data_IF_172034214354
#
_entry.id   IF_172034214354
#
_cell.length_a   1.000
_cell.length_b   1.000
_cell.length_c   1.000
_cell.angle_alpha   90.00
_cell.angle_beta   90.00
_cell.angle_gamma   90.00
#
_symmetry.space_group_name_H-M   'P 1'
#
loop_
_entity.id
_entity.type
_entity.pdbx_description
1 polymer ?
#
# COMPACT_ATOMS: atom_id res chain seq x y z
N UNK A 1 50.74 -73.02 25.46
CA UNK A 1 50.15 -71.96 25.83
C UNK A 1 50.31 -70.78 24.65
N UNK A 2 49.08 -71.08 24.07
CA UNK A 2 49.09 -70.11 23.01
C UNK A 2 48.22 -68.74 23.06
N UNK A 3 48.67 -67.75 23.35
CA UNK A 3 47.80 -66.65 22.75
C UNK A 3 47.26 -65.99 21.52
N UNK A 4 46.09 -66.17 20.87
CA UNK A 4 45.46 -66.00 19.56
C UNK A 4 45.19 -64.41 19.93
N UNK A 5 45.87 -63.54 18.96
CA UNK A 5 45.75 -62.21 18.82
C UNK A 5 44.46 -61.60 17.78
N UNK A 6 43.57 -61.26 18.36
CA UNK A 6 42.71 -61.07 17.35
C UNK A 6 42.55 -59.53 17.12
N UNK A 7 42.60 -59.60 15.61
CA UNK A 7 42.79 -57.99 14.59
C UNK A 7 41.34 -57.62 14.70
N UNK A 8 40.75 -56.72 15.08
CA UNK A 8 39.89 -55.83 14.40
C UNK A 8 39.60 -55.29 13.51
N UNK A 9 38.61 -55.71 12.36
CA UNK A 9 39.02 -54.52 11.34
C UNK A 9 37.93 -52.77 11.53
N UNK A 10 38.78 -51.89 11.19
CA UNK A 10 38.17 -51.19 11.90
C UNK A 10 37.57 -50.45 10.24
N UNK A 11 36.04 -50.43 10.16
CA UNK A 11 35.22 -50.25 8.70
C UNK A 11 35.43 -48.23 9.00
N UNK A 12 35.68 -48.21 7.96
CA UNK A 12 35.77 -46.50 7.55
C UNK A 12 34.19 -46.54 7.16
N UNK A 13 33.08 -45.71 7.68
CA UNK A 13 32.19 -45.24 7.43
C UNK A 13 32.83 -43.93 6.73
N UNK A 14 32.38 -43.64 5.59
CA UNK A 14 32.16 -42.83 4.49
C UNK A 14 31.54 -42.06 4.67
N UNK A 15 30.97 -40.82 5.54
CA UNK A 15 29.74 -40.18 5.44
C UNK A 15 29.58 -39.03 4.39
N UNK A 16 28.79 -38.98 3.49
CA UNK A 16 28.53 -38.66 2.25
C UNK A 16 27.54 -37.34 3.06
N UNK A 17 28.25 -36.09 3.11
CA UNK A 17 27.99 -34.63 3.65
C UNK A 17 26.74 -34.45 1.67
N UNK A 18 25.60 -34.85 1.90
CA UNK A 18 24.48 -34.31 1.42
C UNK A 18 24.82 -32.70 0.95
N UNK A 19 25.79 -31.86 0.49
CA UNK A 19 25.47 -30.58 0.19
C UNK A 19 23.85 -30.20 -0.49
N UNK A 20 22.55 -30.34 0.80
CA UNK A 20 21.48 -29.34 -0.27
C UNK A 20 21.81 -28.12 -0.52
N UNK A 21 22.17 -27.98 -1.78
CA UNK A 21 22.38 -26.96 -2.77
C UNK A 21 20.76 -25.96 -2.58
N UNK A 22 20.66 -24.82 -1.50
CA UNK A 22 19.73 -24.10 -2.14
C UNK A 22 19.79 -23.89 -3.41
N UNK A 23 18.89 -24.67 -4.14
CA UNK A 23 18.11 -24.00 -5.18
C UNK A 23 17.55 -22.13 -5.22
N UNK A 24 18.57 -21.47 -5.65
CA UNK A 24 17.96 -20.14 -5.44
C UNK A 24 17.21 -19.68 -6.99
N UNK A 25 16.20 -20.85 -7.51
CA UNK A 25 14.94 -20.50 -7.99
C UNK A 25 13.70 -20.47 -7.27
N UNK A 26 13.56 -20.25 -6.18
CA UNK A 26 12.35 -20.22 -5.56
C UNK A 26 11.87 -18.83 -5.60
N UNK A 27 10.40 -18.91 -5.85
CA UNK A 27 10.26 -17.09 -5.71
C UNK A 27 11.03 -16.38 -4.34
N UNK A 28 11.18 -15.05 -4.72
CA UNK A 28 11.77 -14.11 -3.64
C UNK A 28 10.56 -14.23 -2.67
N UNK A 29 11.29 -14.26 -1.27
CA UNK A 29 10.16 -14.50 0.01
C UNK A 29 9.60 -12.70 -0.26
N UNK A 30 8.32 -12.98 0.06
CA UNK A 30 7.23 -12.03 -0.02
C UNK A 30 6.53 -11.41 -1.19
N UNK A 31 7.12 -11.94 -2.11
CA UNK A 31 6.81 -11.88 -3.77
C UNK A 31 6.05 -12.90 -4.36
N UNK A 32 5.70 -14.18 -3.50
CA UNK A 32 5.38 -15.49 -4.19
C UNK A 32 4.03 -15.68 -4.76
N UNK A 33 3.22 -14.12 -4.46
CA UNK A 33 1.67 -14.15 -5.28
C UNK A 33 2.36 -12.74 -6.67
N UNK A 34 2.93 -12.59 -7.08
CA UNK A 34 3.43 -12.03 -8.26
C UNK A 34 2.92 -12.71 -9.29
N UNK A 35 2.08 -11.78 -10.36
CA UNK A 35 1.63 -12.03 -11.46
C UNK A 35 0.33 -13.19 -11.22
N UNK A 36 -0.20 -13.01 -9.68
CA UNK A 36 -1.00 -14.09 -9.90
C UNK A 36 -2.47 -13.12 -10.40
N UNK A 37 -3.07 -13.98 -11.02
CA UNK A 37 -4.58 -13.30 -11.34
C UNK A 37 -5.55 -12.77 -10.22
N UNK A 38 -5.80 -11.69 -10.70
CA UNK A 38 -7.17 -11.04 -9.48
C UNK A 38 -8.29 -12.05 -9.39
N UNK A 39 -8.72 -11.95 -8.31
CA UNK A 39 -10.43 -12.78 -8.06
C UNK A 39 -11.25 -11.71 -9.49
N UNK A 40 -11.97 -12.96 -9.92
CA UNK A 40 -13.30 -12.57 -10.88
C UNK A 40 -14.98 -12.58 -9.67
N UNK A 41 -14.70 -12.99 -9.05
CA UNK A 41 -15.68 -13.40 -8.01
C UNK A 41 -15.68 -12.62 -6.72
N UNK A 42 -16.87 -11.68 -6.07
CA UNK A 42 -17.25 -11.21 -4.88
C UNK A 42 -18.44 -11.80 -4.43
N UNK A 43 -18.33 -11.98 -3.38
CA UNK A 43 -19.61 -12.41 -2.43
C UNK A 43 -20.71 -10.63 -3.06
N UNK A 44 -22.19 -11.50 -2.78
CA UNK A 44 -22.85 -9.86 -3.38
C UNK A 44 -22.94 -8.94 -2.74
N UNK A 45 -22.48 -8.68 -0.73
CA UNK A 45 -22.30 -7.96 -0.96
C UNK A 45 -21.09 -7.69 0.11
N UNK A 46 -20.28 -6.60 0.22
CA UNK A 46 -18.49 -6.63 0.95
C UNK A 46 -18.54 -5.84 1.62
N UNK A 47 -18.13 -5.70 2.71
CA UNK A 47 -17.91 -4.60 3.75
C UNK A 47 -16.72 -3.75 3.47
N UNK A 48 -16.50 -2.48 3.58
CA UNK A 48 -15.03 -1.51 4.01
C UNK A 48 -15.48 -0.91 5.27
N UNK A 49 -14.23 -1.20 5.97
CA UNK A 49 -14.57 -0.91 7.64
C UNK A 49 -13.24 -0.42 7.73
N UNK A 50 -13.27 0.59 8.89
CA UNK A 50 -11.78 1.41 9.39
C UNK A 50 -11.94 2.48 10.10
N UNK A 51 -11.15 2.92 10.48
CA UNK A 51 -11.26 4.25 11.19
C UNK A 51 -10.22 5.62 10.21
N UNK A 52 -10.50 7.08 10.50
CA UNK A 52 -10.65 7.93 9.83
C UNK A 52 -9.75 8.66 10.76
N UNK A 53 -8.68 9.01 10.86
CA UNK A 53 -7.59 9.71 11.63
C UNK A 53 -6.87 10.93 10.91
N UNK A 54 -6.54 11.45 11.81
CA UNK A 54 -5.56 12.99 11.42
C UNK A 54 -4.37 13.30 12.01
N UNK A 55 -3.79 13.86 11.81
CA UNK A 55 -2.22 13.98 12.42
C UNK A 55 -0.86 12.74 12.41
N UNK A 56 -0.50 12.95 11.00
CA UNK A 56 0.75 11.87 11.14
C UNK A 56 1.64 11.73 12.18
N UNK A 57 2.16 12.73 12.76
CA UNK A 57 2.85 12.86 14.17
C UNK A 57 2.19 11.65 15.48
N UNK A 58 1.11 12.07 15.71
CA UNK A 58 -0.35 11.99 16.69
C UNK A 58 -1.53 11.98 16.09
N UNK A 59 -1.86 10.60 15.46
CA UNK A 59 -2.83 10.23 15.07
C UNK A 59 -4.57 10.60 16.16
N UNK A 60 -5.07 11.21 15.86
CA UNK A 60 -6.21 11.60 16.41
C UNK A 60 -7.37 10.80 15.45
N UNK A 61 -8.75 10.19 15.92
CA UNK A 61 -9.65 9.89 15.42
C UNK A 61 -10.76 11.33 14.91
N UNK A 62 -11.09 11.27 13.53
CA UNK A 62 -11.22 12.27 13.16
C UNK A 62 -13.50 12.01 13.21
N UNK A 63 -14.01 12.46 13.89
CA UNK A 63 -15.18 12.32 14.44
C UNK A 63 -16.32 12.99 12.88
N UNK A 64 -17.34 12.48 12.60
CA UNK A 64 -18.09 13.20 11.89
C UNK A 64 -17.73 13.70 10.09
N UNK A 65 -16.52 12.74 9.95
CA UNK A 65 -16.18 12.89 8.73
C UNK A 65 -17.16 12.18 7.53
N UNK A 66 -17.19 12.62 6.49
CA UNK A 66 -17.87 11.75 5.37
C UNK A 66 -17.19 10.74 4.44
N UNK A 67 -18.30 9.40 4.77
CA UNK A 67 -17.00 8.48 3.83
C UNK A 67 -17.98 7.93 2.84
N UNK A 68 -17.91 8.15 1.70
CA UNK A 68 -18.35 7.45 0.25
C UNK A 68 -17.59 6.98 -0.43
N UNK A 69 -18.38 5.43 -0.81
CA UNK A 69 -17.22 3.99 -1.60
C UNK A 69 -18.17 5.07 -3.16
N UNK A 70 -17.47 4.99 -4.42
CA UNK A 70 -17.69 5.40 -5.67
C UNK A 70 -17.21 3.98 -6.52
N UNK A 71 -17.70 3.89 -7.99
CA UNK A 71 -16.84 2.99 -8.62
C UNK A 71 -16.16 4.14 -8.99
N UNK A 72 -14.74 3.48 -9.90
CA UNK A 72 -13.86 4.51 -11.16
C UNK A 72 -14.79 4.47 -11.85
N UNK A 73 -14.82 6.12 -12.49
CA UNK A 73 -15.40 6.65 -13.67
C UNK A 73 -16.96 6.82 -13.17
N UNK A 74 -17.59 6.44 -12.20
CA UNK A 74 -18.76 6.94 -11.83
C UNK A 74 -18.94 8.14 -10.55
N UNK A 75 -19.52 9.02 -11.13
CA UNK A 75 -20.27 10.22 -10.16
C UNK A 75 -21.12 10.59 -9.34
N UNK A 76 -21.86 9.10 -8.84
CA UNK A 76 -23.16 8.61 -8.01
C UNK A 76 -21.98 7.49 -7.19
N UNK A 77 -22.44 7.71 -5.81
CA UNK A 77 -21.70 7.11 -4.78
C UNK A 77 -22.26 5.68 -4.86
N UNK A 78 -21.82 4.26 -4.40
CA UNK A 78 -22.25 3.26 -4.26
C UNK A 78 -22.91 3.23 -2.76
N UNK A 79 -22.36 3.63 -1.68
CA UNK A 79 -22.57 3.91 -0.54
C UNK A 79 -22.26 4.78 0.49
N UNK A 80 -22.62 4.72 1.63
CA UNK A 80 -21.48 6.06 2.54
C UNK A 80 -22.09 5.83 3.90
N UNK A 81 -21.31 6.40 4.28
CA UNK A 81 -21.42 6.33 6.30
C UNK A 81 -20.63 7.67 6.62
N UNK A 82 -20.60 7.91 8.04
CA UNK A 82 -20.77 9.09 8.73
C UNK A 82 -19.37 8.36 10.09
N UNK A 83 -18.30 8.68 10.35
CA UNK A 83 -17.77 8.57 11.27
C UNK A 83 -18.54 9.04 12.27
N UNK A 84 -18.17 7.78 13.57
CA UNK A 84 -18.50 8.06 14.79
C UNK A 84 -17.73 8.81 15.33
N UNK A 85 -17.98 8.78 17.17
CA UNK A 85 -16.92 9.50 17.79
C UNK A 85 -15.43 9.05 17.96
N UNK A 86 -15.09 7.60 17.89
CA UNK A 86 -13.72 6.87 17.62
C UNK A 86 -13.38 7.26 16.70
N UNK A 87 -13.90 7.66 15.54
CA UNK A 87 -14.17 8.00 14.03
C UNK A 87 -13.85 6.67 12.92
N UNK A 88 -14.56 5.56 13.84
CA UNK A 88 -14.81 4.68 12.87
C UNK A 88 -16.21 4.78 11.82
N UNK A 89 -15.76 3.97 10.71
CA UNK A 89 -16.58 3.65 9.98
C UNK A 89 -16.94 2.51 9.21
N UNK A 90 -17.77 2.24 8.59
CA UNK A 90 -18.59 0.82 7.61
C UNK A 90 -19.55 1.37 6.76
N UNK A 91 -19.02 0.83 5.30
CA UNK A 91 -19.42 1.01 4.21
C UNK A 91 -20.17 -0.71 3.58
N UNK A 92 -21.28 -0.75 3.53
CA UNK A 92 -21.55 -1.89 2.98
C UNK A 92 -22.07 -1.83 0.93
N UNK A 93 -21.40 -2.56 0.68
CA UNK A 93 -20.84 -1.94 -1.21
C UNK A 93 -21.68 -3.49 -1.63
N UNK A 94 -22.57 -3.10 -2.44
CA UNK A 94 -23.42 -4.24 -3.37
C UNK A 94 -22.15 -4.65 -4.46
N UNK A 95 -22.08 -5.62 -4.70
CA UNK A 95 -20.49 -5.79 -5.91
C UNK A 95 -21.41 -7.09 -6.66
N UNK A 96 -23.13 -7.26 -6.62
CA UNK A 96 -23.93 -7.64 -7.87
C UNK A 96 -23.02 -9.41 -7.87
N UNK A 97 -21.55 -9.52 -7.02
CA UNK A 97 -20.95 -10.89 -7.36
C UNK A 97 -19.68 -10.77 -8.20
N UNK A 98 -19.52 -9.59 -8.55
CA UNK A 98 -18.28 -9.45 -9.09
C UNK A 98 -17.50 -8.03 -8.86
N UNK A 99 -16.29 -8.37 -8.14
CA UNK A 99 -15.21 -7.28 -7.79
C UNK A 99 -15.53 -5.95 -8.06
N UNK A 100 -15.68 -5.25 -6.99
CA UNK A 100 -15.73 -3.28 -7.40
C UNK A 100 -14.55 -2.73 -7.58
N UNK A 101 -14.10 -2.46 -8.77
CA UNK A 101 -13.11 -1.30 -8.99
C UNK A 101 -13.46 -0.31 -8.19
N UNK A 102 -12.74 0.93 -7.46
CA UNK A 102 -13.46 2.06 -6.89
C UNK A 102 -12.58 2.85 -5.46
N UNK A 103 -13.11 3.45 -5.09
CA UNK A 103 -12.27 4.04 -4.18
C UNK A 103 -12.97 4.75 -2.69
N UNK A 104 -12.64 4.91 -2.12
CA UNK A 104 -13.35 6.02 -0.80
C UNK A 104 -12.96 7.35 -1.07
N UNK A 105 -14.15 8.35 -0.95
CA UNK A 105 -13.78 9.39 -0.76
C UNK A 105 -14.27 9.86 0.53
N UNK A 106 -13.64 10.87 1.40
CA UNK A 106 -13.28 10.61 2.26
C UNK A 106 -13.28 12.50 2.68
N UNK A 107 -14.09 13.22 3.64
CA UNK A 107 -14.16 14.41 3.45
C UNK A 107 -15.01 14.91 5.22
N UNK A 108 -14.58 16.09 5.84
CA UNK A 108 -14.91 16.77 7.27
C UNK A 108 -14.99 18.04 7.18
N UNK A 109 -15.77 18.23 5.98
CA UNK A 109 -16.37 20.27 6.34
C UNK A 109 -15.37 20.96 5.95
N UNK A 110 -14.11 20.88 5.60
CA UNK A 110 -12.71 21.52 5.07
C UNK A 110 -12.10 21.52 6.78
N UNK A 111 -11.95 20.99 7.18
CA UNK A 111 -10.84 20.98 8.20
C UNK A 111 -9.77 20.50 7.92
N UNK A 112 -9.80 19.33 6.85
CA UNK A 112 -8.97 18.64 6.02
C UNK A 112 -8.71 18.47 5.01
N UNK A 113 -7.80 18.24 4.38
CA UNK A 113 -7.78 18.37 2.42
C UNK A 113 -8.32 16.44 2.62
N UNK A 114 -9.37 17.23 1.31
CA UNK A 114 -10.12 15.97 1.05
C UNK A 114 -9.17 14.80 0.69
N UNK A 115 -9.34 13.61 0.93
CA UNK A 115 -9.18 12.08 0.66
C UNK A 115 -9.79 11.35 -0.50
N UNK A 116 -8.76 10.74 -1.33
CA UNK A 116 -9.56 9.77 -1.99
C UNK A 116 -8.37 8.04 -1.97
N UNK A 117 -9.10 7.20 -1.10
CA UNK A 117 -8.51 6.29 -0.83
C UNK A 117 -8.43 4.89 -1.79
N UNK A 118 -7.64 4.84 -2.64
CA UNK A 118 -7.94 3.13 -3.53
C UNK A 118 -7.35 2.01 -2.95
N UNK A 119 -7.71 0.95 -3.37
CA UNK A 119 -7.56 -0.01 -2.37
C UNK A 119 -6.60 -0.73 -3.85
N UNK A 120 -5.15 -1.55 -3.49
CA UNK A 120 -4.61 -1.43 -4.45
C UNK A 120 -4.91 -2.37 -6.07
N UNK A 121 -6.29 -3.61 -5.11
CA UNK A 121 -7.00 -4.57 -6.26
C UNK A 121 -8.45 -4.20 -6.26
N UNK A 122 -9.15 -4.50 -6.89
CA UNK A 122 -10.88 -4.85 -7.03
C UNK A 122 -11.04 -5.32 -5.54
N UNK A 123 -11.82 -4.44 -4.78
CA UNK A 123 -12.33 -5.36 -3.55
C UNK A 123 -13.56 -6.29 -4.35
N UNK A 124 -13.19 -7.91 -3.54
CA UNK A 124 -13.90 -8.84 -3.57
C UNK A 124 -13.79 -9.88 -2.24
N UNK A 125 -13.51 -8.78 -1.15
CA UNK A 125 -13.42 -9.16 0.52
C UNK A 125 -13.81 -8.43 1.65
N UNK A 126 -14.72 -8.23 2.01
CA UNK A 126 -14.36 -7.86 3.25
C UNK A 126 -12.95 -6.52 3.96
N UNK A 127 -12.75 -5.70 3.75
CA UNK A 127 -12.05 -5.07 3.99
C UNK A 127 -11.63 -4.30 5.20
N UNK A 128 -10.22 -4.15 5.94
CA UNK A 128 -10.24 -2.96 6.75
C UNK A 128 -8.88 -1.81 6.41
N UNK A 129 -9.79 -0.98 6.06
CA UNK A 129 -9.18 0.58 5.60
C UNK A 129 -9.24 1.76 6.60
N UNK A 130 -8.08 2.04 6.87
CA UNK A 130 -7.95 2.71 8.08
C UNK A 130 -7.01 4.20 7.31
N UNK A 131 -8.06 5.44 7.36
CA UNK A 131 -7.23 6.48 6.21
C UNK A 131 -6.78 7.48 7.07
N UNK A 132 -5.48 8.42 6.71
CA UNK A 132 -5.23 9.63 7.34
C UNK A 132 -5.46 10.39 6.68
N UNK A 133 -6.12 11.52 7.16
CA UNK A 133 -6.08 13.01 6.76
C UNK A 133 -4.99 14.04 7.25
N UNK A 134 -4.73 15.27 6.21
CA UNK A 134 -3.83 15.74 7.22
C UNK A 134 -4.65 17.57 6.87
N UNK A 135 -4.52 18.04 7.81
CA UNK A 135 -4.79 19.72 7.48
C UNK A 135 -3.74 20.61 6.54
N UNK A 136 -4.30 21.43 5.86
CA UNK A 136 -3.62 22.16 5.05
C UNK A 136 -2.30 22.66 5.59
N UNK A 137 -2.20 22.74 6.99
CA UNK A 137 -1.11 23.40 7.49
C UNK A 137 0.14 22.11 7.59
N UNK A 138 -0.28 20.94 8.45
CA UNK A 138 0.07 20.01 8.51
C UNK A 138 0.79 19.38 6.87
N UNK A 139 -0.06 19.34 5.44
CA UNK A 139 0.50 19.05 4.39
C UNK A 139 1.68 20.22 4.34
N UNK A 140 1.24 21.33 4.72
CA UNK A 140 2.36 22.48 3.90
C UNK A 140 3.93 22.33 4.67
N UNK A 141 3.66 21.61 6.35
CA UNK A 141 4.95 21.04 6.51
C UNK A 141 5.66 19.96 6.63
N UNK A 142 4.99 18.81 5.63
CA UNK A 142 5.56 17.78 5.21
C UNK A 142 5.75 17.98 3.93
N UNK A 143 5.57 18.68 3.27
CA UNK A 143 5.97 18.93 1.70
C UNK A 143 6.78 19.64 1.96
N UNK A 144 7.09 21.11 2.97
CA UNK A 144 8.62 21.74 3.05
C UNK A 144 9.65 20.47 3.77
N UNK A 145 9.47 19.60 4.73
CA UNK A 145 10.64 18.48 4.92
C UNK A 145 11.02 17.64 3.64
N UNK A 146 9.58 17.45 2.87
CA UNK A 146 10.10 16.77 1.43
C UNK A 146 11.19 17.34 0.41
N UNK A 147 11.40 18.76 1.03
CA UNK A 147 11.78 19.62 -0.17
C UNK A 147 11.03 19.55 -1.30
N UNK A 148 9.36 19.52 -1.40
CA UNK A 148 8.60 19.96 -2.06
C UNK A 148 7.44 21.37 -2.20
N UNK A 149 7.83 21.87 -2.74
CA UNK A 149 7.05 23.52 -3.61
C UNK A 149 5.72 22.80 -3.93
N UNK A 150 4.15 22.94 -3.39
CA UNK A 150 3.06 22.55 -3.76
C UNK A 150 2.68 23.15 -4.99
N UNK A 151 2.17 22.99 -6.09
CA UNK A 151 1.58 23.91 -7.13
C UNK A 151 0.04 23.47 -7.19
N UNK A 152 -0.42 24.97 -6.88
CA UNK A 152 -2.21 25.12 -6.85
C UNK A 152 -2.50 24.48 -8.62
N UNK A 153 -3.65 23.27 -7.86
CA UNK A 153 -4.30 22.66 -8.91
C UNK A 153 -3.90 21.60 -8.86
N UNK A 154 -2.48 21.14 -8.45
CA UNK A 154 -2.03 19.84 -8.33
C UNK A 154 -2.29 18.87 -7.45
N UNK A 155 -2.32 17.97 -8.06
CA UNK A 155 -3.05 16.52 -7.15
C UNK A 155 -1.68 16.40 -6.23
N UNK A 156 -1.65 15.58 -5.14
CA UNK A 156 -0.82 14.49 -4.62
C UNK A 156 -1.12 13.39 -4.34
N UNK A 157 0.02 12.29 -4.47
CA UNK A 157 -0.70 10.78 -4.18
C UNK A 157 0.52 10.42 -3.01
N UNK A 158 -0.66 9.55 -1.87
CA UNK A 158 0.42 8.55 -1.12
C UNK A 158 0.21 7.27 -1.34
N UNK A 159 1.78 6.79 -1.85
CA UNK A 159 1.66 5.21 -2.01
C UNK A 159 2.25 4.36 -1.09
N UNK A 160 1.57 3.33 -0.53
CA UNK A 160 2.25 2.09 0.21
C UNK A 160 2.74 1.06 -0.42
N UNK A 161 3.91 0.88 -0.56
CA UNK A 161 4.24 -0.05 -1.53
C UNK A 161 4.52 -1.78 -0.33
N UNK A 162 3.68 -2.38 -0.79
CA UNK A 162 3.45 -3.93 0.23
C UNK A 162 4.29 -5.02 -0.69
N UNK A 163 4.10 -6.44 0.39
CA UNK A 163 4.48 -7.37 0.19
C UNK A 163 3.28 -8.40 -0.29
N UNK A 164 3.12 -9.47 -1.02
CA UNK A 164 2.47 -10.61 -0.81
C UNK A 164 1.37 -10.86 0.43
N UNK A 165 2.26 -10.47 2.04
CA UNK A 165 1.64 -11.07 3.21
C UNK A 165 0.92 -9.89 3.25
N UNK A 166 0.96 -8.29 2.87
CA UNK A 166 0.69 -6.96 2.81
C UNK A 166 1.23 -5.94 3.76
N UNK A 167 2.75 -6.84 4.44
CA UNK A 167 3.67 -6.31 4.83
C UNK A 167 4.18 -5.07 4.27
N UNK A 168 4.56 -3.86 4.75
CA UNK A 168 5.17 -2.81 4.06
C UNK A 168 6.36 -3.12 3.64
N UNK A 169 7.21 -2.56 2.24
CA UNK A 169 8.42 -3.38 1.27
C UNK A 169 9.15 -1.61 1.59
N UNK A 170 10.47 -1.87 2.26
CA UNK A 170 11.42 -1.19 2.11
C UNK A 170 12.22 -1.19 1.12
N UNK A 171 12.99 -0.18 0.52
CA UNK A 171 14.00 -0.56 -1.03
C UNK A 171 13.14 -0.28 -1.84
N UNK A 172 11.69 -0.20 -2.30
CA UNK A 172 11.07 -0.01 -3.14
C UNK A 172 11.22 1.55 -4.27
N UNK A 173 11.20 1.55 -5.22
CA UNK A 173 11.14 2.25 -5.90
C UNK A 173 10.34 2.81 -6.78
N UNK A 174 9.54 4.12 -6.88
CA UNK A 174 7.66 4.25 -7.00
C UNK A 174 8.07 5.54 -8.44
N UNK A 175 7.49 5.24 -9.24
CA UNK A 175 7.14 6.25 -10.85
C UNK A 175 5.62 6.51 -10.93
N UNK A 176 5.93 7.40 -11.54
CA UNK A 176 3.98 8.24 -12.03
C UNK A 176 4.18 8.34 -13.47
N UNK A 177 2.90 8.17 -14.10
CA UNK A 177 2.55 8.36 -15.56
C UNK A 177 0.99 9.43 -15.35
N UNK A 178 1.11 10.38 -15.66
CA UNK A 178 2.01 11.48 -15.73
C UNK A 178 2.75 11.44 -14.50
N UNK A 179 4.07 12.32 -15.06
CA UNK A 179 5.54 12.16 -14.05
C UNK A 179 4.95 13.08 -12.64
N UNK A 180 5.22 13.02 -11.66
CA UNK A 180 5.14 13.62 -10.70
C UNK A 180 6.65 13.97 -10.05
N UNK A 181 6.85 14.94 -9.02
CA UNK A 181 7.65 14.58 -8.04
C UNK A 181 7.92 13.88 -6.74
N UNK A 182 8.25 12.63 -7.12
CA UNK A 182 8.40 11.50 -5.93
C UNK A 182 9.37 11.40 -4.64
N UNK A 183 9.35 11.44 -3.64
CA UNK A 183 10.01 11.50 -2.52
C UNK A 183 9.04 10.06 -1.59
N UNK A 184 10.17 10.07 -0.93
CA UNK A 184 10.20 9.06 -0.03
C UNK A 184 10.38 9.07 1.79
N UNK A 185 9.63 8.26 2.39
CA UNK A 185 10.01 8.64 3.91
C UNK A 185 11.82 8.41 3.99
N UNK A 186 12.22 9.22 5.41
CA UNK A 186 13.29 8.75 6.36
C UNK A 186 12.52 9.04 7.33
N UNK A 187 13.31 7.77 8.47
CA UNK A 187 12.72 7.72 9.86
C UNK A 187 10.91 8.12 10.22
N UNK A 188 10.27 8.19 9.20
CA UNK A 188 8.68 8.19 9.60
C UNK A 188 8.29 9.53 8.85
N UNK A 189 9.46 10.20 8.38
CA UNK A 189 8.46 11.54 7.94
C UNK A 189 9.63 11.65 6.49
N UNK A 190 8.49 12.09 5.82
CA UNK A 190 8.93 12.70 4.13
C UNK A 190 10.29 12.94 4.55
N UNK A 191 11.10 12.83 3.40
CA UNK A 191 12.43 13.24 2.34
C UNK A 191 12.51 13.98 1.77
N UNK A 192 13.91 15.13 1.95
CA UNK A 192 14.07 15.61 0.31
C UNK A 192 15.61 14.51 -0.01
N UNK A 193 15.82 14.01 0.52
CA UNK A 193 17.31 12.83 0.41
C UNK A 193 16.94 11.70 0.46
N UNK A 194 15.98 10.55 0.50
CA UNK A 194 15.63 9.67 0.49
C UNK A 194 15.59 8.98 -1.29
N UNK A 195 15.59 7.99 -1.46
CA UNK A 195 15.79 7.45 -2.93
C UNK A 195 14.64 6.32 -2.95
N UNK A 196 14.58 5.51 -1.76
CA UNK A 196 13.78 4.62 -1.82
C UNK A 196 12.74 4.23 -0.46
N UNK A 197 11.79 3.99 -0.12
CA UNK A 197 10.99 3.15 0.56
C UNK A 197 12.06 2.79 1.79
N UNK A 198 11.58 3.90 3.02
CA UNK A 198 11.95 2.93 4.53
C UNK A 198 10.95 1.56 4.94
N UNK A 199 11.19 1.35 6.47
CA UNK A 199 10.57 0.09 6.68
C UNK A 199 8.96 0.42 6.59
N UNK A 200 8.63 1.62 6.46
CA UNK A 200 7.05 1.46 6.45
C UNK A 200 6.68 1.96 4.79
N UNK A 201 7.63 1.54 3.89
CA UNK A 201 7.06 1.19 2.69
C UNK A 201 6.57 2.57 1.91
N UNK A 202 6.52 3.39 2.40
CA UNK A 202 5.93 4.94 2.07
C UNK A 202 6.30 5.34 0.96
N UNK A 203 5.68 6.09 0.26
CA UNK A 203 6.43 7.29 -0.92
C UNK A 203 5.69 8.08 -1.43
N UNK A 204 5.22 9.16 -2.14
CA UNK A 204 4.86 10.28 -2.68
C UNK A 204 4.96 10.87 -3.58
N UNK A 205 3.45 11.04 -4.72
CA UNK A 205 4.14 11.72 -5.81
C UNK A 205 3.28 13.18 -5.48
N UNK A 206 4.16 14.27 -5.71
CA UNK A 206 3.63 15.52 -5.69
C UNK A 206 3.39 16.11 -7.17
N UNK A 207 2.63 17.18 -7.23
CA UNK A 207 2.59 18.00 -8.02
C UNK A 207 2.17 17.20 -9.43
N UNK A 208 1.20 16.65 -9.32
CA UNK A 208 0.84 15.46 -10.44
C UNK A 208 -0.55 16.24 -11.10
N UNK A 209 -0.49 15.91 -12.41
CA UNK A 209 -1.56 16.83 -13.00
C UNK A 209 -2.80 15.98 -12.92
N UNK A 210 -3.97 17.11 -12.40
CA UNK A 210 -5.03 16.28 -12.24
C UNK A 210 -5.70 15.31 -13.54
N UNK A 211 -5.98 13.77 -13.26
CA UNK A 211 -6.84 13.39 -13.92
C UNK A 211 -6.13 11.44 -13.48
N UNK A 212 -6.38 10.82 -14.29
CA UNK A 212 -5.93 9.54 -14.19
C UNK A 212 -4.19 9.46 -14.09
N UNK A 213 -3.88 8.81 -13.61
CA UNK A 213 -2.08 8.44 -13.17
C UNK A 213 -1.92 6.97 -12.95
N UNK A 214 -1.37 6.23 -13.65
CA UNK A 214 -0.86 5.18 -13.43
C UNK A 214 0.59 5.23 -12.68
N UNK A 215 0.57 4.74 -11.29
CA UNK A 215 1.53 4.48 -10.12
C UNK A 215 2.29 3.17 -10.26
N UNK A 216 3.54 2.92 -10.64
CA UNK A 216 4.13 1.77 -11.08
C UNK A 216 5.36 1.45 -9.47
N UNK A 217 5.84 0.28 -9.11
CA UNK A 217 6.86 0.07 -8.44
C UNK A 217 7.80 -0.73 -8.53
N UNK A 218 8.73 -0.71 -8.29
CA UNK A 218 9.52 -2.08 -8.45
C UNK A 218 9.99 -2.39 -7.11
N UNK A 219 10.09 -3.53 -6.14
CA UNK A 219 11.08 -3.70 -5.04
C UNK A 219 11.57 -5.50 -5.35
N UNK A 220 12.73 -5.32 -4.55
CA UNK A 220 13.70 -6.63 -4.90
C UNK A 220 14.06 -7.00 -6.11
N UNK A 221 14.11 -6.13 -7.28
CA UNK A 221 13.96 -6.26 -8.34
C UNK A 221 12.78 -7.32 -9.17
N UNK A 222 12.23 -6.85 -8.56
CA UNK A 222 10.45 -6.80 -9.27
C UNK A 222 10.16 -6.06 -9.09
N UNK A 223 9.12 -6.06 -11.00
CA UNK A 223 8.19 -4.69 -11.42
C UNK A 223 6.83 -5.25 -10.73
N UNK A 224 6.16 -4.46 -9.51
CA UNK A 224 4.59 -4.41 -9.21
C UNK A 224 3.68 -4.54 -9.58
N UNK A 225 2.61 -5.07 -9.62
CA UNK A 225 1.27 -4.83 -10.73
C UNK A 225 1.38 -2.97 -10.51
N UNK A 226 1.00 -2.65 -11.49
CA UNK A 226 0.83 -1.02 -11.46
C UNK A 226 -0.67 -0.86 -11.35
N UNK A 227 -0.87 0.30 -10.68
CA UNK A 227 -2.37 0.73 -10.54
C UNK A 227 -2.23 2.24 -10.68
N UNK A 228 -3.97 2.54 -11.76
CA UNK A 228 -4.40 3.71 -12.36
C UNK A 228 -5.11 4.38 -10.69
N UNK A 229 -4.89 5.46 -10.58
CA UNK A 229 -5.99 5.99 -9.90
C UNK A 229 -6.18 7.50 -10.37
N UNK A 230 -6.82 8.18 -9.58
CA UNK A 230 -7.50 9.83 -10.26
C UNK A 230 -6.93 10.72 -9.20
N UNK A 231 -5.79 11.67 -9.86
CA UNK A 231 -5.22 12.83 -9.11
C UNK A 231 -6.20 13.75 -8.80
N UNK A 232 -6.49 14.73 -7.80
CA UNK A 232 -7.53 15.36 -7.61
C UNK A 232 -6.96 16.33 -7.38
N UNK A 233 -7.12 18.00 -8.21
CA UNK A 233 -6.90 19.21 -7.88
C UNK A 233 -6.82 20.00 -6.13
N UNK A 234 -5.72 19.56 -5.81
CA UNK A 234 -5.80 20.21 -4.02
C UNK A 234 -6.18 19.22 -3.12
N UNK A 235 -6.35 17.87 -3.59
CA UNK A 235 -6.39 17.01 -3.06
C UNK A 235 -5.48 15.65 -2.62
N UNK A 236 -5.45 15.04 -1.77
CA UNK A 236 -4.58 13.97 -1.94
C UNK A 236 -5.37 12.68 -1.98
N UNK A 237 -4.72 11.55 -3.28
CA UNK A 237 -4.88 10.28 -3.23
C UNK A 237 -4.24 9.47 -2.45
N UNK A 238 -4.68 8.24 -1.27
CA UNK A 238 -4.01 7.17 -1.26
C UNK A 238 -3.78 6.06 -1.92
N UNK A 239 -3.19 5.32 -1.90
CA UNK A 239 -3.41 3.98 -2.71
C UNK A 239 -2.11 2.83 -2.49
N UNK A 240 -2.39 1.65 -2.54
CA UNK A 240 -1.31 0.81 -2.02
C UNK A 240 -1.02 0.40 -3.48
N UNK A 241 0.10 -0.47 -3.66
CA UNK A 241 0.87 -1.16 -4.67
C UNK A 241 1.33 -2.60 -4.08
N UNK A 242 1.49 -3.67 -4.74
CA UNK A 242 1.74 -5.31 -4.65
C UNK A 242 2.14 -6.00 -5.68
N UNK A 243 2.37 -6.64 -5.34
CA UNK A 243 2.96 -7.75 -5.96
C UNK A 243 1.63 -8.51 -7.45
#
# INVERSE_FOLDING_TARGET
MHRATRTLPIALVATVLAACGSDSNGPTPGFECLGQALPTIAPPLVNVSGMVTANVLSPAPVPHAFVYAFRTGDTTHLAGDTTDTPGQYSVGIATGGTPVNGYLAISDSGHHIDTYAYPAVPLAANVTDNVLMVSSNEFSLLAASAGITPVAGGGFIGVVVRNCQGAPVAGATVTSSPAGTVRYNAGGLPSSTATSTAADGVAYIANVAPGNVTVRATASGHALREHVVNARADAITLTEIQP
#
